data_IF_638543318208
#
_entry.id   IF_638543318208
#
_cell.length_a   1.000
_cell.length_b   1.000
_cell.length_c   1.000
_cell.angle_alpha   90.00
_cell.angle_beta   90.00
_cell.angle_gamma   90.00
#
_symmetry.space_group_name_H-M   'P 1'
#
loop_
_entity.id
_entity.type
_entity.pdbx_description
1 polymer ?
#
# COMPACT_ATOMS: atom_id res chain seq x y z
N UNK A 1 -3.46 -9.02 -12.51
CA UNK A 1 -1.93 -8.79 -12.00
C UNK A 1 -2.39 -7.20 -11.54
N UNK A 2 -2.54 -7.13 -10.13
CA UNK A 2 -3.10 -6.50 -8.97
C UNK A 2 -2.52 -5.21 -9.34
N UNK A 3 -3.01 -4.15 -9.11
CA UNK A 3 -2.57 -2.87 -9.63
C UNK A 3 -1.81 -1.74 -8.43
N UNK A 4 -1.14 -2.35 -7.50
CA UNK A 4 -0.11 -1.13 -6.76
C UNK A 4 1.07 -2.23 -7.44
N UNK A 5 1.48 -3.18 -8.09
CA UNK A 5 2.90 -3.37 -8.24
C UNK A 5 3.16 -2.92 -10.25
N UNK A 6 1.67 -2.97 -11.05
CA UNK A 6 2.21 -2.97 -12.09
C UNK A 6 2.17 -1.29 -12.54
N UNK A 7 1.87 0.07 -12.09
CA UNK A 7 1.94 1.22 -12.20
C UNK A 7 3.08 1.76 -11.23
N UNK A 8 3.67 1.00 -10.24
CA UNK A 8 5.04 1.29 -9.33
C UNK A 8 5.97 1.06 -10.38
N UNK A 9 5.85 0.14 -11.02
CA UNK A 9 6.57 -0.37 -12.43
C UNK A 9 6.94 0.81 -13.44
N UNK A 10 5.96 1.38 -13.83
CA UNK A 10 5.72 2.41 -15.06
C UNK A 10 6.31 3.80 -14.62
N UNK A 11 6.50 3.95 -12.80
CA UNK A 11 6.79 5.45 -12.86
C UNK A 11 8.47 5.59 -12.11
N UNK A 12 9.37 4.54 -13.09
CA UNK A 12 10.95 4.74 -13.21
C UNK A 12 11.10 5.55 -14.42
N UNK A 13 10.72 6.83 -14.55
CA UNK A 13 11.67 7.86 -15.47
C UNK A 13 12.70 8.60 -13.96
N UNK A 14 13.72 8.34 -14.61
CA UNK A 14 14.93 9.86 -13.51
C UNK A 14 14.54 11.27 -13.99
N UNK A 15 14.84 11.11 -12.22
CA UNK A 15 14.74 12.89 -12.17
C UNK A 15 13.45 13.48 -11.14
N UNK A 16 12.65 12.40 -10.62
CA UNK A 16 11.77 12.82 -9.60
C UNK A 16 12.28 11.91 -8.01
N UNK A 17 13.28 10.97 -8.28
CA UNK A 17 13.57 9.97 -6.69
C UNK A 17 13.63 10.52 -5.84
N UNK A 18 14.26 12.08 -5.27
CA UNK A 18 14.85 12.46 -3.94
C UNK A 18 13.33 12.83 -3.51
N UNK A 19 12.67 13.41 -4.32
CA UNK A 19 10.70 13.69 -3.74
C UNK A 19 10.25 12.89 -3.69
N UNK A 20 10.18 12.20 -4.67
CA UNK A 20 9.45 10.61 -4.10
C UNK A 20 9.85 9.80 -2.65
N UNK A 21 11.15 9.76 -2.52
CA UNK A 21 11.86 9.21 -1.65
C UNK A 21 11.51 9.92 -0.09
N UNK A 22 11.25 11.37 -0.29
CA UNK A 22 10.98 12.12 0.73
C UNK A 22 9.49 11.52 0.92
N UNK A 23 8.47 11.92 0.35
CA UNK A 23 7.30 11.31 0.33
C UNK A 23 6.99 10.14 1.16
N UNK A 24 7.25 9.33 0.34
CA UNK A 24 7.48 7.95 0.92
C UNK A 24 7.62 7.82 2.27
N UNK A 25 9.14 8.45 2.87
CA UNK A 25 9.43 8.65 4.19
C UNK A 25 8.62 9.76 5.14
N UNK A 26 7.61 10.16 5.05
CA UNK A 26 7.27 11.01 5.39
C UNK A 26 6.06 10.39 6.00
N UNK A 27 5.29 9.72 4.66
CA UNK A 27 4.06 8.70 4.81
C UNK A 27 4.31 7.55 5.70
N UNK A 28 5.97 7.12 5.69
CA UNK A 28 6.03 5.92 6.43
C UNK A 28 6.40 6.38 7.89
N UNK A 29 7.15 7.89 8.49
CA UNK A 29 6.92 8.27 9.77
C UNK A 29 5.86 8.74 10.18
N UNK A 30 4.92 9.09 9.25
CA UNK A 30 3.29 9.32 9.84
C UNK A 30 2.57 8.05 10.50
N UNK A 31 2.39 6.88 9.78
CA UNK A 31 2.30 5.72 10.15
C UNK A 31 2.50 4.96 11.53
N UNK A 32 3.92 4.70 11.23
CA UNK A 32 5.01 4.64 12.76
C UNK A 32 4.74 5.82 13.69
N UNK A 33 4.37 6.74 13.75
CA UNK A 33 3.79 7.35 14.84
C UNK A 33 2.61 7.37 15.47
N UNK A 34 1.68 6.84 14.48
CA UNK A 34 0.17 6.53 14.53
C UNK A 34 0.29 4.87 15.03
N UNK A 35 0.95 4.47 14.35
CA UNK A 35 1.11 2.95 14.97
C UNK A 35 1.21 2.61 16.54
N UNK A 36 2.27 3.74 16.84
CA UNK A 36 3.06 3.56 18.38
C UNK A 36 2.07 4.42 19.24
N UNK A 37 1.33 5.48 18.55
CA UNK A 37 0.87 5.96 19.88
C UNK A 37 -0.52 5.67 20.20
N UNK A 38 -1.55 4.92 19.00
CA UNK A 38 -2.41 3.90 19.09
C UNK A 38 -2.24 2.55 19.95
N UNK A 39 -1.47 2.20 20.02
CA UNK A 39 -0.48 0.77 20.25
C UNK A 39 0.44 1.10 21.43
N UNK A 40 1.36 -0.50 21.63
CA UNK A 40 2.50 -0.11 22.19
C UNK A 40 3.59 0.48 21.88
N UNK A 41 4.90 0.89 21.98
CA UNK A 41 5.97 1.57 21.60
C UNK A 41 6.86 0.21 21.27
N UNK A 42 6.78 -0.88 21.48
CA UNK A 42 7.66 -2.46 21.17
C UNK A 42 6.68 -2.66 20.11
N UNK A 43 7.59 -2.86 19.00
CA UNK A 43 7.16 -3.27 17.74
C UNK A 43 6.80 -5.16 18.35
N UNK A 44 7.47 -5.75 19.21
CA UNK A 44 7.19 -6.94 19.61
C UNK A 44 5.65 -6.98 20.17
N UNK A 45 5.06 -6.00 20.63
CA UNK A 45 3.82 -5.87 21.23
C UNK A 45 2.56 -5.71 20.52
N UNK A 46 3.08 -4.82 19.31
CA UNK A 46 2.27 -3.78 18.05
C UNK A 46 2.49 -4.55 16.63
N UNK A 47 1.81 -5.03 16.41
CA UNK A 47 1.91 -5.87 14.81
C UNK A 47 1.64 -4.81 14.13
N UNK A 48 0.76 -3.80 14.04
CA UNK A 48 0.98 -2.95 13.43
C UNK A 48 2.35 -2.20 12.91
N UNK A 49 2.96 -1.36 14.19
CA UNK A 49 4.33 -0.51 14.62
C UNK A 49 5.19 -1.81 14.06
N UNK A 50 5.22 -2.96 13.84
CA UNK A 50 6.41 -3.83 13.50
C UNK A 50 5.91 -3.61 11.81
N UNK A 51 4.75 -3.85 11.20
CA UNK A 51 4.67 -4.05 9.66
C UNK A 51 5.13 -2.79 9.09
N UNK A 52 4.67 -1.55 9.89
CA UNK A 52 5.25 -0.34 9.38
C UNK A 52 7.26 -0.25 9.35
N UNK A 53 7.25 -0.05 10.48
CA UNK A 53 8.63 -0.67 10.28
C UNK A 53 9.53 -1.45 9.50
N UNK A 54 9.19 -2.73 9.48
CA UNK A 54 9.44 -3.32 8.27
C UNK A 54 9.66 -2.54 7.20
N UNK A 55 7.87 -2.25 6.26
CA UNK A 55 7.66 -1.08 5.15
C UNK A 55 8.84 -0.14 5.39
N UNK A 56 9.20 0.21 6.28
CA UNK A 56 10.47 1.43 6.28
C UNK A 56 11.53 1.42 6.07
N UNK A 57 12.05 0.37 6.56
CA UNK A 57 13.45 -0.60 6.51
C UNK A 57 13.87 -1.21 4.76
N UNK A 58 12.74 -1.55 4.33
CA UNK A 58 12.42 -1.43 3.30
C UNK A 58 12.29 -0.92 2.26
N UNK A 59 11.62 0.44 2.20
CA UNK A 59 12.34 2.11 1.51
C UNK A 59 13.33 2.91 1.85
N UNK A 60 14.25 1.85 2.73
CA UNK A 60 15.79 2.18 3.15
C UNK A 60 15.64 3.21 4.42
N UNK A 61 14.63 3.80 4.82
CA UNK A 61 14.85 5.18 5.19
C UNK A 61 15.45 4.54 7.32
N UNK A 62 16.37 5.91 7.25
CA UNK A 62 17.46 5.43 8.10
C UNK A 62 16.84 4.96 9.33
N UNK A 63 17.82 4.61 10.44
CA UNK A 63 17.12 3.82 11.48
C UNK A 63 16.90 4.82 12.54
N UNK A 64 17.43 6.18 12.74
CA UNK A 64 17.49 7.31 13.47
C UNK A 64 15.82 7.94 13.23
N UNK A 65 15.57 8.06 11.83
CA UNK A 65 14.26 8.11 10.94
C UNK A 65 13.07 7.48 11.73
N UNK A 66 13.29 6.66 11.59
CA UNK A 66 12.49 5.34 12.41
C UNK A 66 12.17 5.36 13.70
N UNK A 67 13.03 5.50 14.73
CA UNK A 67 13.32 5.98 16.45
C UNK A 67 12.58 6.79 16.31
N UNK A 68 12.99 8.31 16.20
CA UNK A 68 12.76 9.63 15.87
C UNK A 68 10.51 9.83 16.09
N UNK A 69 10.32 8.75 14.67
CA UNK A 69 8.77 8.74 14.57
C UNK A 69 8.05 8.22 15.63
N UNK A 70 8.92 6.96 15.79
CA UNK A 70 8.75 5.93 17.46
C UNK A 70 8.11 7.14 18.36
N UNK A 71 9.28 8.10 18.78
CA UNK A 71 9.53 8.87 20.22
C UNK A 71 8.43 10.30 19.50
N UNK A 72 8.17 9.99 18.78
CA UNK A 72 6.95 11.63 18.33
C UNK A 72 5.59 11.18 18.77
N UNK A 73 5.57 9.52 18.99
CA UNK A 73 4.42 9.47 19.23
C UNK A 73 4.10 9.69 21.02
N UNK A 74 5.31 10.00 21.76
CA UNK A 74 5.09 10.53 22.98
C UNK A 74 4.95 11.59 23.33
N UNK A 75 4.64 12.82 21.97
CA UNK A 75 4.33 14.52 22.21
C UNK A 75 3.28 14.31 22.23
N UNK A 76 2.22 15.04 23.46
CA UNK A 76 0.97 15.03 23.56
C UNK A 76 0.65 16.32 22.26
N UNK A 77 0.74 15.82 21.05
CA UNK A 77 0.09 16.75 19.71
C UNK A 77 -1.75 16.33 20.16
N UNK A 78 -2.33 17.27 20.24
CA UNK A 78 -3.84 17.32 19.64
C UNK A 78 -4.39 16.44 18.44
N UNK A 79 -3.47 16.19 17.76
CA UNK A 79 -4.08 15.72 16.36
C UNK A 79 -4.34 14.15 16.02
N UNK A 80 -5.56 14.26 16.36
CA UNK A 80 -6.32 12.57 16.53
C UNK A 80 -6.34 12.63 15.43
N UNK A 81 -5.24 11.47 14.94
CA UNK A 81 -5.40 10.78 13.18
C UNK A 81 -6.49 9.91 13.18
N UNK A 82 -7.14 9.76 12.19
CA UNK A 82 -8.07 8.79 11.64
C UNK A 82 -7.89 7.96 10.22
N UNK A 83 -7.86 6.67 10.35
CA UNK A 83 -7.70 5.89 9.15
C UNK A 83 -9.61 6.23 8.55
N UNK A 84 -9.34 6.65 7.23
CA UNK A 84 -10.67 6.91 5.95
C UNK A 84 -10.20 6.15 5.16
N UNK A 85 -11.14 5.55 4.78
CA UNK A 85 -11.43 5.33 3.00
C UNK A 85 -12.16 5.53 2.39
N UNK A 86 -11.55 6.13 0.96
CA UNK A 86 -12.54 7.04 0.26
C UNK A 86 -12.78 6.04 -0.99
N UNK A 87 -13.60 6.00 -2.22
CA UNK A 87 -13.76 5.10 -3.12
C UNK A 87 -14.34 5.91 -3.98
N UNK A 88 -14.33 5.43 -5.48
CA UNK A 88 -15.19 6.39 -6.44
C UNK A 88 -14.78 5.43 -8.08
N UNK A 89 -14.53 6.66 -9.32
CA UNK A 89 -14.25 6.00 -9.82
C UNK A 89 -13.44 7.18 -10.92
N UNK A 90 -12.26 6.79 -11.43
CA UNK A 90 -11.73 7.67 -12.28
C UNK A 90 -11.72 7.55 -13.30
N UNK A 91 -10.84 8.44 -13.70
CA UNK A 91 -11.02 8.33 -15.81
C UNK A 91 -11.18 6.56 -16.64
N UNK A 92 -11.99 6.27 -17.19
CA UNK A 92 -12.29 5.52 -17.99
C UNK A 92 -13.04 4.58 -16.91
N UNK A 93 -13.76 4.72 -16.10
CA UNK A 93 -14.39 4.32 -15.12
C UNK A 93 -13.74 2.92 -14.32
N UNK A 94 -12.70 3.52 -14.52
CA UNK A 94 -11.30 2.49 -13.00
C UNK A 94 -12.13 3.25 -11.84
N UNK A 95 -12.07 1.78 -11.31
CA UNK A 95 -12.89 1.75 -9.78
C UNK A 95 -11.68 1.95 -9.24
N UNK A 96 -11.33 2.74 -7.50
CA UNK A 96 -10.15 3.41 -7.21
C UNK A 96 -10.91 3.32 -5.14
N UNK A 97 -9.68 2.85 -4.93
CA UNK A 97 -10.16 2.62 -3.51
C UNK A 97 -8.97 3.57 -2.79
N UNK A 98 -8.98 4.66 -1.90
CA UNK A 98 -8.05 5.21 -1.65
C UNK A 98 -8.22 4.94 -0.02
N UNK A 99 -7.25 4.44 0.92
CA UNK A 99 -6.66 4.66 2.30
C UNK A 99 -6.07 5.90 2.29
N UNK A 100 -6.49 6.63 3.53
CA UNK A 100 -5.74 8.00 4.06
C UNK A 100 -5.89 8.27 5.56
N UNK A 101 -4.79 8.82 5.83
CA UNK A 101 -4.06 9.00 7.45
C UNK A 101 -4.37 10.10 7.71
N UNK A 102 -5.67 11.02 8.34
CA UNK A 102 -5.80 12.38 8.53
C UNK A 102 -5.65 13.12 9.86
N UNK A 103 -5.52 14.14 9.94
CA UNK A 103 -6.31 14.68 11.45
C UNK A 103 -7.36 15.52 10.89
N UNK A 104 -7.75 15.86 9.73
CA UNK A 104 -8.73 16.68 9.04
C UNK A 104 -9.40 16.05 7.62
N UNK A 105 -10.05 14.82 8.18
CA UNK A 105 -11.42 14.43 7.01
C UNK A 105 -11.85 15.67 6.04
N UNK A 106 -12.26 16.84 6.83
CA UNK A 106 -12.74 17.68 5.80
C UNK A 106 -12.11 17.97 4.33
N UNK A 107 -10.68 18.40 5.11
CA UNK A 107 -9.85 19.04 3.63
C UNK A 107 -9.17 17.92 2.99
N UNK A 108 -9.00 16.73 3.48
CA UNK A 108 -8.70 15.37 3.03
C UNK A 108 -9.83 14.96 1.99
N UNK A 109 -11.33 14.88 2.39
CA UNK A 109 -12.54 14.58 1.11
C UNK A 109 -12.51 15.89 0.25
N UNK A 110 -12.13 16.67 0.75
CA UNK A 110 -12.10 17.86 -0.06
C UNK A 110 -11.03 18.46 -1.39
N UNK A 111 -9.45 17.86 -0.83
CA UNK A 111 -8.48 17.72 -1.99
C UNK A 111 -8.96 16.28 -2.82
N UNK A 112 -9.60 15.42 -2.49
CA UNK A 112 -9.27 14.05 -3.18
C UNK A 112 -10.83 14.62 -4.10
N UNK A 113 -11.86 14.69 -3.70
CA UNK A 113 -12.89 15.42 -4.39
C UNK A 113 -12.44 16.00 -5.74
N UNK A 114 -11.61 16.88 -5.44
CA UNK A 114 -11.04 17.78 -6.59
C UNK A 114 -10.55 17.07 -7.49
N UNK A 115 -9.70 16.19 -6.66
CA UNK A 115 -8.37 15.70 -7.94
C UNK A 115 -9.58 14.80 -8.62
N UNK A 116 -10.66 14.19 -8.31
CA UNK A 116 -11.34 13.17 -8.98
C UNK A 116 -12.06 14.08 -10.12
N UNK A 117 -12.62 14.82 -9.61
CA UNK A 117 -13.36 16.01 -10.31
C UNK A 117 -12.61 16.52 -11.67
N UNK A 118 -11.00 17.20 -11.70
CA UNK A 118 -10.13 17.49 -12.54
C UNK A 118 -9.65 16.52 -13.29
N UNK A 119 -9.72 15.27 -13.32
CA UNK A 119 -9.83 13.99 -13.97
C UNK A 119 -10.56 13.49 -14.71
N UNK A 120 -12.16 13.96 -14.62
CA UNK A 120 -13.00 13.69 -15.36
C UNK A 120 -13.88 12.27 -14.35
N UNK A 121 -13.53 11.52 -12.93
CA UNK A 121 -13.89 10.70 -12.40
C UNK A 121 -14.87 11.59 -11.34
N UNK A 122 -15.30 10.27 -10.47
CA UNK A 122 -16.22 11.11 -9.65
C UNK A 122 -15.87 10.02 -8.28
N UNK A 123 -15.90 10.74 -7.15
CA UNK A 123 -15.96 9.76 -5.63
C UNK A 123 -16.97 9.79 -5.30
N UNK A 124 -16.88 8.86 -4.95
CA UNK A 124 -18.32 7.92 -4.52
C UNK A 124 -18.44 8.17 -3.13
N UNK A 125 -19.88 7.49 -2.04
CA UNK A 125 -19.87 6.90 -1.38
C UNK A 125 -19.00 5.79 -0.58
N UNK A 126 -19.04 5.54 0.32
CA UNK A 126 -17.94 4.07 0.97
C UNK A 126 -19.32 3.07 0.56
N UNK A 127 -18.54 2.29 -0.03
CA UNK A 127 -19.19 0.51 -0.73
C UNK A 127 -19.71 0.83 -1.75
N UNK A 128 -18.91 2.45 -2.73
CA UNK A 128 -19.48 2.02 -4.11
C UNK A 128 -18.21 1.37 -5.31
N UNK A 129 -17.55 1.44 -4.79
CA UNK A 129 -16.21 0.98 -5.48
C UNK A 129 -15.37 -0.59 -5.09
N UNK A 130 -15.22 -0.67 -4.02
CA UNK A 130 -15.69 -1.67 -3.13
C UNK A 130 -15.55 -3.49 -3.33
N UNK A 131 -16.91 -2.96 -4.29
CA UNK A 131 -17.36 -4.56 -4.74
C UNK A 131 -16.60 -4.65 -6.04
N UNK A 132 -15.93 -4.48 -6.31
CA UNK A 132 -14.87 -4.89 -7.33
C UNK A 132 -13.01 -5.44 -7.33
N UNK A 133 -12.87 -5.37 -5.75
CA UNK A 133 -12.09 -6.02 -5.08
C UNK A 133 -12.04 -6.54 -3.49
N UNK A 134 -11.06 -7.93 -3.65
CA UNK A 134 -11.18 -8.24 -2.42
C UNK A 134 -9.86 -7.88 -1.25
N UNK A 135 -10.64 -7.33 -0.11
CA UNK A 135 -9.35 -7.42 0.91
C UNK A 135 -8.81 -8.84 1.12
N UNK A 136 -7.34 -8.67 0.87
CA UNK A 136 -6.56 -10.32 0.88
C UNK A 136 -5.53 -10.16 2.16
N UNK A 137 -4.58 -10.59 2.38
CA UNK A 137 -3.00 -10.63 3.13
C UNK A 137 -2.40 -10.43 1.89
N UNK A 138 -1.01 -9.38 1.83
CA UNK A 138 -0.11 -10.12 1.09
C UNK A 138 1.22 -9.98 1.59
N UNK A 139 1.91 -10.83 1.26
CA UNK A 139 3.20 -10.64 1.69
C UNK A 139 4.18 -11.07 0.19
N UNK A 140 5.32 -9.90 0.19
CA UNK A 140 5.94 -10.11 -0.83
C UNK A 140 7.45 -9.87 -0.37
N UNK A 141 8.55 -11.03 -0.67
CA UNK A 141 9.33 -11.52 -0.62
C UNK A 141 10.49 -11.00 -1.59
N UNK A 142 11.32 -10.66 -1.61
CA UNK A 142 12.55 -10.78 -2.90
C UNK A 142 13.05 -11.77 -3.12
N UNK A 143 12.83 -11.68 -4.51
CA UNK A 143 13.22 -12.67 -5.68
C UNK A 143 14.65 -13.56 -5.30
N UNK A 144 15.41 -12.90 -4.70
CA UNK A 144 16.86 -13.01 -4.47
C UNK A 144 16.75 -14.34 -3.13
N UNK A 145 16.06 -14.16 -2.24
CA UNK A 145 16.02 -14.81 -0.45
C UNK A 145 15.80 -16.41 -0.95
N UNK A 146 14.78 -16.50 -2.05
CA UNK A 146 14.25 -18.15 -2.55
C UNK A 146 13.82 -18.44 -3.79
N UNK A 147 13.82 -19.51 -4.40
CA UNK A 147 13.44 -19.99 -5.92
C UNK A 147 12.50 -20.02 -5.90
N UNK A 148 11.61 -19.79 -7.49
CA UNK A 148 10.14 -20.02 -7.64
C UNK A 148 9.52 -21.18 -7.06
N UNK A 149 10.21 -22.12 -7.41
CA UNK A 149 9.76 -23.58 -6.84
C UNK A 149 9.50 -23.78 -5.25
N UNK A 150 10.99 -23.19 -4.86
CA UNK A 150 10.47 -23.42 -3.30
C UNK A 150 9.21 -22.31 -2.32
N UNK A 151 9.43 -21.46 -2.89
CA UNK A 151 8.60 -20.35 -2.43
C UNK A 151 7.18 -20.98 -2.54
N UNK A 152 6.96 -21.84 -3.70
CA UNK A 152 5.65 -22.19 -4.36
C UNK A 152 5.40 -23.12 -3.25
N UNK A 153 6.14 -24.01 -2.63
CA UNK A 153 6.05 -25.12 -1.76
C UNK A 153 5.97 -24.81 -0.11
N UNK A 154 6.43 -23.74 0.14
CA UNK A 154 6.43 -22.88 1.40
C UNK A 154 5.00 -22.24 1.60
N UNK A 155 4.46 -21.21 0.53
CA UNK A 155 3.74 -20.91 0.21
C UNK A 155 2.68 -21.65 0.40
N UNK A 156 2.38 -22.91 -0.01
CA UNK A 156 1.48 -24.34 -0.34
C UNK A 156 1.37 -24.86 1.36
N UNK A 157 2.42 -24.92 1.77
CA UNK A 157 2.31 -24.94 3.16
C UNK A 157 1.97 -24.51 4.02
N UNK A 158 2.03 -23.50 3.93
CA UNK A 158 1.51 -22.29 4.50
C UNK A 158 0.11 -21.82 4.97
N UNK A 159 -0.27 -22.69 3.94
CA UNK A 159 -2.31 -22.33 4.10
C UNK A 159 -2.06 -20.65 2.75
N UNK A 160 -1.16 -20.36 2.12
CA UNK A 160 -1.51 -19.75 1.42
C UNK A 160 -2.54 -19.80 0.03
N UNK A 161 -3.28 -18.99 -0.50
CA UNK A 161 -4.74 -18.98 -1.34
C UNK A 161 -3.13 -19.17 -3.03
N UNK A 162 -2.88 -18.24 -3.41
CA UNK A 162 -2.16 -17.92 -4.43
C UNK A 162 -0.30 -17.68 -3.86
N UNK A 163 0.18 -18.01 -4.96
CA UNK A 163 1.46 -17.92 -4.85
C UNK A 163 1.93 -17.26 -6.40
N UNK A 164 2.28 -15.66 -6.73
CA UNK A 164 2.86 -15.34 -7.50
C UNK A 164 4.18 -14.98 -7.75
N UNK A 165 5.22 -15.43 -9.07
CA UNK A 165 6.58 -14.63 -9.01
C UNK A 165 6.28 -13.76 -9.54
N UNK A 166 6.99 -12.55 -9.59
CA UNK A 166 7.19 -11.32 -9.99
C UNK A 166 8.90 -11.53 -10.48
N UNK A 167 9.12 -10.26 -11.54
CA UNK A 167 10.44 -10.27 -11.88
C UNK A 167 11.45 -9.72 -11.03
N UNK A 168 11.13 -9.00 -9.70
CA UNK A 168 11.46 -8.53 -8.49
C UNK A 168 11.69 -9.50 -6.92
N UNK A 169 10.38 -9.98 -7.32
CA UNK A 169 9.58 -10.33 -6.04
C UNK A 169 8.68 -11.39 -6.35
N UNK A 170 8.24 -12.22 -4.98
CA UNK A 170 7.14 -13.35 -5.01
C UNK A 170 6.02 -12.71 -4.10
N UNK A 171 4.78 -12.29 -4.51
CA UNK A 171 3.91 -12.08 -3.79
C UNK A 171 2.56 -12.86 -3.72
N UNK A 172 2.54 -13.41 -1.89
CA UNK A 172 2.50 -14.50 -1.28
C UNK A 172 0.74 -14.01 -1.45
N UNK A 173 -0.69 -14.32 -1.74
CA UNK A 173 -1.94 -14.09 -1.41
C UNK A 173 -2.82 -14.66 -0.19
N UNK A 174 -3.36 -14.62 1.16
CA UNK A 174 -3.95 -15.34 1.75
C UNK A 174 -5.01 -14.57 2.19
N UNK A 175 -6.15 -15.38 2.93
CA UNK A 175 -7.02 -14.36 3.85
C UNK A 175 -6.71 -13.67 4.46
N UNK A 176 -7.08 -12.33 5.38
CA UNK A 176 -6.91 -11.34 5.86
C UNK A 176 -6.53 -12.28 7.36
N UNK A 177 -7.42 -12.76 7.98
CA UNK A 177 -7.03 -13.58 9.34
C UNK A 177 -6.00 -14.34 9.32
N UNK A 178 -5.41 -14.72 8.20
CA UNK A 178 -4.39 -16.27 7.87
C UNK A 178 -3.36 -15.38 7.80
N UNK A 179 -2.83 -13.89 7.63
CA UNK A 179 -1.91 -13.44 7.14
C UNK A 179 -0.80 -13.62 7.77
N UNK A 180 -0.72 -13.01 9.28
CA UNK A 180 -0.13 -13.63 10.50
C UNK A 180 0.52 -15.22 10.50
N UNK A 181 -0.46 -16.18 10.42
CA UNK A 181 -0.46 -17.36 10.52
C UNK A 181 0.68 -17.69 9.25
N UNK A 182 0.51 -17.73 8.02
CA UNK A 182 1.12 -17.81 7.03
C UNK A 182 2.52 -17.47 7.28
N UNK A 183 2.73 -15.33 7.65
CA UNK A 183 4.17 -15.38 7.33
C UNK A 183 5.01 -15.91 8.26
N UNK A 184 4.26 -16.53 9.88
CA UNK A 184 5.19 -17.18 10.80
C UNK A 184 5.16 -18.45 10.12
N UNK A 185 4.54 -19.00 9.60
CA UNK A 185 4.96 -20.30 8.71
C UNK A 185 6.29 -20.07 8.21
N UNK A 186 6.12 -19.30 6.94
CA UNK A 186 7.37 -18.54 5.76
C UNK A 186 8.92 -18.22 6.66
N UNK A 187 8.55 -17.64 8.11
CA UNK A 187 9.53 -16.73 8.54
C UNK A 187 10.71 -18.11 9.52
N UNK A 188 10.18 -19.54 9.22
CA UNK A 188 11.19 -21.06 9.97
C UNK A 188 12.01 -20.68 8.92
N UNK A 189 12.05 -20.52 7.21
CA UNK A 189 13.36 -20.53 6.16
C UNK A 189 13.60 -19.22 5.47
N UNK A 190 12.26 -17.83 5.74
CA UNK A 190 13.00 -16.69 5.00
C UNK A 190 12.95 -16.05 6.13
N UNK A 191 13.92 -15.14 5.79
CA UNK A 191 14.40 -13.71 6.66
C UNK A 191 14.08 -12.73 6.24
N UNK A 192 14.17 -12.51 5.09
CA UNK A 192 14.29 -11.21 4.64
C UNK A 192 12.61 -10.94 3.94
N UNK A 193 11.65 -10.17 4.42
CA UNK A 193 10.59 -9.69 3.72
C UNK A 193 10.25 -8.37 3.09
N UNK A 194 9.72 -7.82 2.25
CA UNK A 194 9.54 -6.64 1.42
C UNK A 194 8.57 -6.02 2.44
N UNK A 195 7.12 -6.88 2.69
CA UNK A 195 6.17 -6.22 2.98
C UNK A 195 5.54 -7.58 3.37
N UNK A 196 4.61 -7.01 4.83
CA UNK A 196 3.23 -8.04 5.05
C UNK A 196 1.98 -7.06 5.37
N UNK A 197 1.28 -6.31 4.15
CA UNK A 197 0.19 -5.28 4.48
C UNK A 197 -1.25 -6.08 3.90
N UNK A 198 -2.42 -5.47 4.32
CA UNK A 198 -3.58 -6.00 3.64
C UNK A 198 -3.53 -5.21 2.95
N UNK A 199 -4.08 -6.01 1.45
CA UNK A 199 -4.10 -5.02 0.33
C UNK A 199 -5.55 -4.91 -0.12
N UNK A 200 -6.39 -4.11 -1.41
CA UNK A 200 -7.41 -4.18 -1.94
C UNK A 200 -7.05 -5.10 -2.97
N UNK A 201 -7.08 -6.31 -3.67
CA UNK A 201 -7.29 -6.49 -4.74
C UNK A 201 -8.52 -6.36 -5.98
N UNK A 202 -8.01 -6.33 -7.38
CA UNK A 202 -9.32 -5.93 -7.97
C UNK A 202 -9.72 -7.64 -8.58
N UNK A 203 -10.91 -7.87 -8.34
CA UNK A 203 -11.79 -8.92 -8.50
C UNK A 203 -11.90 -9.66 -10.30
N UNK A 204 -11.59 -7.67 -10.86
CA UNK A 204 -11.79 -8.05 -12.78
C UNK A 204 -10.93 -6.43 -13.20
N UNK A 205 -10.08 -6.36 -14.04
CA UNK A 205 -9.46 -5.34 -14.26
C UNK A 205 -9.86 -4.78 -15.23
N UNK A 206 -9.51 -3.56 -16.05
CA UNK A 206 -10.16 -2.74 -16.30
C UNK A 206 -9.37 -2.50 -17.97
N UNK A 207 -9.07 -2.69 -19.11
CA UNK A 207 -7.89 -2.34 -19.75
C UNK A 207 -8.02 -1.62 -19.91
N UNK A 208 -7.05 -0.51 -20.10
CA UNK A 208 -6.65 0.86 -20.45
C UNK A 208 -5.83 0.80 -21.65
N UNK A 209 -6.50 1.42 -22.46
CA UNK A 209 -5.42 2.31 -24.08
C UNK A 209 -4.10 2.92 -23.39
N UNK A 210 -3.47 2.88 -24.20
CA UNK A 210 -2.65 3.57 -24.72
C UNK A 210 -2.10 4.79 -24.68
N UNK A 211 -3.33 5.56 -25.67
CA UNK A 211 -3.57 6.51 -25.49
C UNK A 211 -4.56 7.87 -24.58
N UNK A 212 -4.73 6.75 -23.11
CA UNK A 212 -5.24 7.16 -22.27
C UNK A 212 -4.38 6.65 -20.87
N UNK A 213 -3.20 6.16 -20.87
CA UNK A 213 -2.75 5.67 -19.73
C UNK A 213 -2.02 6.86 -19.50
N UNK A 214 -1.68 7.91 -19.83
CA UNK A 214 -0.62 9.30 -19.46
C UNK A 214 -1.65 10.13 -18.65
N UNK A 215 -3.31 9.81 -18.84
CA UNK A 215 -4.54 10.64 -17.86
C UNK A 215 -4.07 9.75 -16.66
N UNK A 216 -4.61 8.75 -17.00
CA UNK A 216 -4.64 7.89 -15.62
C UNK A 216 -3.72 7.56 -14.61
N UNK A 217 -2.00 7.86 -15.20
CA UNK A 217 -1.02 8.02 -14.54
C UNK A 217 -1.26 9.04 -13.38
N UNK A 218 -0.77 10.19 -14.50
CA UNK A 218 -1.30 11.33 -13.93
C UNK A 218 -2.23 12.00 -12.78
N UNK A 219 -3.18 11.11 -12.83
CA UNK A 219 -4.57 11.16 -11.88
C UNK A 219 -3.83 10.33 -10.67
N UNK A 220 -3.29 9.08 -10.90
CA UNK A 220 -2.81 8.21 -9.56
C UNK A 220 -1.74 9.21 -8.86
N UNK A 221 -0.88 9.49 -9.72
CA UNK A 221 0.24 10.65 -8.72
C UNK A 221 -0.20 11.84 -8.20
N UNK A 222 -1.52 12.48 -8.72
CA UNK A 222 -2.05 13.54 -7.66
C UNK A 222 -3.18 13.09 -6.45
N UNK A 223 -3.45 11.87 -6.51
CA UNK A 223 -3.65 10.95 -5.33
C UNK A 223 -2.49 10.63 -4.67
N UNK A 224 -1.66 10.04 -5.02
CA UNK A 224 -0.70 9.68 -4.10
C UNK A 224 0.51 10.71 -4.18
N UNK A 225 0.36 12.08 -4.28
CA UNK A 225 0.75 13.40 -3.96
C UNK A 225 0.56 13.73 -2.70
N UNK A 226 -0.55 13.66 -2.32
CA UNK A 226 -1.39 13.77 -1.12
C UNK A 226 -0.63 13.31 -0.40
N UNK A 227 -0.31 14.49 0.81
CA UNK A 227 0.27 14.23 1.91
C UNK A 227 -0.21 12.80 3.26
N UNK A 228 -2.27 13.35 3.23
CA UNK A 228 -3.23 12.40 3.95
C UNK A 228 -2.98 10.90 3.02
N UNK A 229 -3.10 10.79 2.09
CA UNK A 229 -3.20 9.29 1.07
C UNK A 229 -2.14 8.28 1.70
N UNK A 230 -2.58 7.56 2.23
CA UNK A 230 -1.12 5.94 2.33
C UNK A 230 -1.47 5.34 1.53
N UNK A 231 -2.47 5.07 0.72
CA UNK A 231 -2.55 3.70 -0.77
C UNK A 231 -3.57 4.35 -1.46
N UNK A 232 -3.06 3.59 -2.81
CA UNK A 232 -4.44 3.55 -3.87
C UNK A 232 -4.24 2.47 -4.12
N UNK A 233 -5.58 1.89 -4.12
CA UNK A 233 -5.90 0.90 -5.55
C UNK A 233 -6.76 0.63 -5.91
N UNK A 234 -6.29 0.03 -7.52
CA UNK A 234 -6.73 0.36 -8.51
C UNK A 234 -7.18 -1.07 -9.39
N UNK A 235 -8.20 -1.28 -9.87
CA UNK A 235 -8.56 -2.44 -11.05
C UNK A 235 -8.21 -2.04 -12.46
N UNK A 236 -7.15 -0.90 -13.11
CA UNK A 236 -6.77 -0.56 -13.82
C UNK A 236 -5.83 -1.74 -14.43
N UNK A 237 -5.65 -1.91 -15.75
CA UNK A 237 -4.78 -2.61 -16.52
C UNK A 237 -3.92 -2.21 -17.71
N UNK A 238 -2.89 -1.82 -17.26
CA UNK A 238 -2.23 -0.91 -18.74
C UNK A 238 -2.08 -2.11 -19.74
N UNK A 239 -2.48 -1.65 -21.18
CA UNK A 239 -1.91 -2.20 -22.23
C UNK A 239 -0.61 -1.74 -22.67
N UNK A 240 0.42 -2.62 -22.76
CA UNK A 240 1.44 -2.21 -23.41
C UNK A 240 1.55 -2.64 -24.97
#
# INVERSE_FOLDING_TARGET
>A
MAGHSHWAGIKHKKGKADKQRSKIFSKLSKEITVAAKLGDKDPAMNPRLRSAIQAARSANMPKENIERAIDKSSVNTESNFENLRYEGFGPEKVAVIIEALTDNKNRTASSIRTIFQKAGGNLGTQGSASHNFNQLGIIKIDKKEVSDDQIFELATNAGADECKSENDFHEIQCPVSEIYNVKKELEKEITNFISTEIEWVPVNSVKISKEKNEDLINFFELLEDNDDVQNVYSNAEFVN
#
